data_IF_495372303898
#
_entry.id   IF_495372303898
#
_cell.length_a   1.000
_cell.length_b   1.000
_cell.length_c   1.000
_cell.angle_alpha   90.00
_cell.angle_beta   90.00
_cell.angle_gamma   90.00
#
_symmetry.space_group_name_H-M   'P 1'
#
loop_
_entity.id
_entity.type
_entity.pdbx_description
1 polymer ?
#
# COMPACT_ATOMS: atom_id res chain seq x y z
N UNK A 1 13.66 -12.24 3.53
CA UNK A 1 12.82 -12.41 4.05
C UNK A 1 12.18 -12.68 3.42
N UNK A 2 11.50 -13.21 3.40
CA UNK A 2 11.03 -13.65 2.85
C UNK A 2 9.76 -13.52 2.19
N UNK A 3 8.85 -13.67 2.75
CA UNK A 3 7.93 -13.37 1.99
C UNK A 3 6.72 -12.25 2.96
N UNK A 4 6.39 -11.31 2.23
CA UNK A 4 5.53 -10.66 2.66
C UNK A 4 3.75 -10.98 2.53
N UNK A 5 3.43 -10.44 4.05
CA UNK A 5 2.07 -10.74 3.93
C UNK A 5 1.29 -9.48 3.76
N UNK A 6 -0.39 -9.67 3.74
CA UNK A 6 -1.33 -9.11 3.10
C UNK A 6 -0.96 -7.78 3.33
N UNK A 7 -1.08 -7.68 4.94
CA UNK A 7 -0.87 -6.12 5.54
C UNK A 7 0.45 -5.12 4.84
N UNK A 8 1.38 -6.10 4.49
CA UNK A 8 2.62 -5.06 4.24
C UNK A 8 2.14 -5.03 2.62
N UNK A 9 1.42 -5.58 1.40
CA UNK A 9 1.56 -5.70 0.37
C UNK A 9 0.31 -4.36 -0.16
N UNK A 10 -0.87 -4.83 1.50
CA UNK A 10 -1.50 -3.42 0.92
C UNK A 10 -0.58 -1.90 1.39
N UNK A 11 -0.07 -2.33 1.87
CA UNK A 11 0.92 -1.38 2.61
C UNK A 11 1.31 -0.47 1.41
N UNK A 12 1.98 -1.40 0.85
CA UNK A 12 2.66 -0.87 -0.48
C UNK A 12 2.20 -0.17 -1.28
N UNK A 13 1.69 -0.81 -1.49
CA UNK A 13 0.07 -0.14 -3.17
C UNK A 13 -0.77 0.77 -2.32
N UNK A 14 -0.74 1.32 -1.12
CA UNK A 14 -1.14 2.28 -0.91
C UNK A 14 -0.31 3.66 -0.34
N UNK A 15 0.65 3.07 -0.22
CA UNK A 15 1.60 4.29 -0.24
C UNK A 15 2.23 4.72 -1.81
N UNK A 16 2.13 3.84 -2.63
CA UNK A 16 2.65 3.95 -3.98
C UNK A 16 1.48 4.72 -5.08
N UNK A 17 0.64 4.70 -4.25
CA UNK A 17 -0.74 5.06 -4.82
C UNK A 17 -1.28 6.93 -4.30
N UNK A 18 -0.72 6.86 -2.88
CA UNK A 18 -0.74 7.90 -2.08
C UNK A 18 -0.46 9.40 -2.83
N UNK A 19 0.16 9.57 -4.18
CA UNK A 19 0.59 10.77 -4.52
C UNK A 19 -0.30 11.40 -5.10
N UNK A 20 -0.36 13.11 -5.12
CA UNK A 20 -1.32 13.67 -5.49
C UNK A 20 -2.08 13.41 -7.01
N UNK A 21 -1.39 13.23 -7.73
CA UNK A 21 -2.06 12.94 -9.53
C UNK A 21 -2.12 11.81 -9.61
N UNK A 22 -2.26 10.62 -8.01
CA UNK A 22 -2.50 9.02 -8.23
C UNK A 22 -1.22 8.87 -9.13
N UNK A 23 -1.55 6.82 -9.44
CA UNK A 23 -0.72 6.49 -10.29
C UNK A 23 -1.01 5.60 -11.07
N UNK A 24 -0.32 5.15 -12.45
CA UNK A 24 -0.41 4.49 -12.90
C UNK A 24 -0.36 2.99 -12.55
N UNK A 25 -0.91 1.70 -12.50
CA UNK A 25 -1.26 0.44 -12.41
C UNK A 25 -0.32 -0.37 -12.45
N UNK A 26 1.04 -0.26 -13.33
CA UNK A 26 2.43 -0.87 -13.15
C UNK A 26 3.43 -0.01 -12.76
N UNK A 27 2.81 1.19 -12.03
CA UNK A 27 3.88 2.31 -10.83
C UNK A 27 3.25 1.22 -10.06
N UNK A 28 2.43 0.82 -9.45
CA UNK A 28 2.01 -0.25 -8.14
C UNK A 28 2.60 -0.88 -8.18
N UNK A 29 2.75 -2.33 -9.75
CA UNK A 29 3.04 -3.36 -9.56
C UNK A 29 4.61 -2.83 -9.32
N UNK A 30 5.34 -2.30 -10.29
CA UNK A 30 6.80 -2.18 -9.54
C UNK A 30 7.02 -1.79 -8.41
N UNK A 31 6.33 -0.91 -7.74
CA UNK A 31 6.87 -0.13 -6.04
C UNK A 31 6.30 -1.28 -5.16
N UNK A 32 5.21 -1.83 -5.20
CA UNK A 32 5.15 -2.74 -4.40
C UNK A 32 5.45 -4.62 -5.09
N UNK A 33 6.04 -4.57 -6.13
CA UNK A 33 7.30 -6.19 -6.12
C UNK A 33 5.82 -7.11 -7.05
N UNK A 34 4.83 -6.63 -7.11
CA UNK A 34 3.85 -8.03 -7.50
C UNK A 34 3.98 -8.16 -8.55
N UNK A 35 3.18 -9.64 -8.98
CA UNK A 35 3.06 -10.00 -10.10
C UNK A 35 2.11 -9.46 -10.54
N UNK A 36 1.20 -9.67 -12.15
CA UNK A 36 0.58 -8.99 -12.43
C UNK A 36 -0.99 -9.38 -11.30
N UNK A 37 -1.24 -10.91 -11.35
CA UNK A 37 -2.36 -11.66 -11.14
C UNK A 37 -2.41 -10.92 -9.24
N UNK A 38 -1.58 -10.50 -8.54
CA UNK A 38 -1.36 -9.86 -7.41
C UNK A 38 -1.96 -9.00 -7.62
N UNK A 39 -1.09 -8.30 -8.29
CA UNK A 39 -1.67 -6.38 -8.74
C UNK A 39 -3.67 -6.51 -8.97
N UNK A 40 -3.95 -7.06 -10.38
CA UNK A 40 -5.20 -7.43 -9.85
C UNK A 40 -6.00 -7.49 -8.83
N UNK A 41 -5.93 -8.70 -7.81
CA UNK A 41 -6.36 -9.23 -6.82
C UNK A 41 -6.67 -7.88 -5.87
N UNK A 42 -5.46 -7.27 -5.50
CA UNK A 42 -5.36 -6.78 -4.71
C UNK A 42 -6.23 -5.24 -5.00
N UNK A 43 -5.96 -5.04 -6.15
CA UNK A 43 -6.53 -3.66 -6.78
C UNK A 43 -7.96 -3.56 -6.59
N UNK A 44 -8.52 -5.04 -7.04
CA UNK A 44 -9.79 -4.66 -7.02
C UNK A 44 -10.78 -4.67 -5.84
N UNK A 45 -9.55 -5.55 -4.45
CA UNK A 45 -10.76 -5.44 -3.24
C UNK A 45 -10.23 -4.16 -2.65
N UNK A 46 -9.41 -3.58 -3.05
CA UNK A 46 -9.22 -2.15 -2.13
C UNK A 46 -10.05 -1.15 -2.84
N UNK A 47 -10.28 -1.05 -4.13
CA UNK A 47 -11.22 -0.47 -4.67
C UNK A 47 -12.81 -0.90 -4.32
N UNK A 48 -13.12 -2.42 -4.07
CA UNK A 48 -14.36 -2.47 -3.50
C UNK A 48 -14.40 -2.45 -2.40
N UNK A 49 -13.66 -1.96 -1.52
CA UNK A 49 -13.33 -1.48 0.33
C UNK A 49 -13.58 0.28 0.13
N UNK A 50 -13.12 0.92 -0.53
CA UNK A 50 -12.95 2.08 -0.64
C UNK A 50 -11.81 2.76 -0.87
N UNK A 51 -10.88 1.93 -0.57
CA UNK A 51 -9.26 2.66 -0.26
C UNK A 51 -8.22 2.71 -1.32
N UNK A 52 -9.19 2.88 -2.27
CA UNK A 52 -8.40 3.38 -3.80
C UNK A 52 -9.32 3.71 -4.53
N UNK A 53 -8.85 4.73 -5.48
CA UNK A 53 -9.90 5.73 -6.61
C UNK A 53 -9.12 5.17 -7.66
N UNK A 54 -10.06 4.94 -8.78
CA UNK A 54 -9.60 4.72 -10.07
C UNK A 54 -10.23 5.98 -10.76
N UNK A 55 -9.20 6.90 -11.66
CA UNK A 55 -9.43 7.81 -12.42
C UNK A 55 -9.51 7.62 -14.10
N UNK A 56 -10.57 7.00 -14.74
CA UNK A 56 -10.70 6.26 -15.88
C UNK A 56 -9.67 7.08 -16.79
N UNK A 57 -10.13 8.62 -17.21
CA UNK A 57 -9.77 9.50 -18.21
C UNK A 57 -8.25 9.43 -17.46
N UNK A 58 -7.54 9.51 -17.08
CA UNK A 58 -6.08 9.48 -16.78
C UNK A 58 -5.49 7.95 -16.29
N UNK A 59 -6.04 7.17 -15.99
CA UNK A 59 -5.99 5.52 -16.58
C UNK A 59 -4.96 5.47 -15.05
N UNK A 60 -5.26 6.39 -14.28
CA UNK A 60 -4.54 6.31 -13.02
C UNK A 60 -5.69 5.88 -11.33
N UNK A 61 -4.34 5.42 -10.45
CA UNK A 61 -5.45 5.05 -8.91
C UNK A 61 -4.55 5.85 -8.07
N UNK A 62 -5.49 5.95 -6.88
CA UNK A 62 -5.20 7.44 -5.97
C UNK A 62 -5.33 6.66 -4.60
N UNK A 63 -5.12 6.35 -3.68
CA UNK A 63 -5.59 6.22 -2.27
C UNK A 63 -6.45 7.08 -2.19
N UNK A 64 -7.38 6.92 -1.23
CA UNK A 64 -8.73 7.83 -0.98
C UNK A 64 -8.57 8.26 0.67
N UNK A 65 -9.15 8.91 1.01
CA UNK A 65 -8.76 9.45 2.48
C UNK A 65 -9.16 8.66 3.81
N UNK A 66 -10.17 7.12 3.16
CA UNK A 66 -10.17 5.82 4.01
C UNK A 66 -8.59 5.24 4.00
N UNK A 67 -8.36 4.71 2.67
CA UNK A 67 -7.39 4.16 2.65
C UNK A 67 -6.26 5.34 3.23
N UNK A 68 -5.86 6.38 3.09
CA UNK A 68 -4.86 7.24 3.72
C UNK A 68 -4.88 7.12 4.88
N UNK A 69 -5.86 6.96 5.71
CA UNK A 69 -5.79 6.36 7.33
C UNK A 69 -5.47 5.43 7.86
N UNK A 70 -5.94 4.48 6.84
CA UNK A 70 -5.40 3.15 6.63
C UNK A 70 -3.80 2.91 6.87
N UNK A 71 -3.51 3.29 5.57
CA UNK A 71 -1.83 3.55 5.85
C UNK A 71 -1.17 4.22 7.14
N UNK A 72 -2.01 4.85 7.25
CA UNK A 72 -1.13 5.56 8.52
C UNK A 72 -1.66 4.79 9.63
N UNK A 73 -2.34 4.13 9.82
CA UNK A 73 -2.30 3.25 11.42
C UNK A 73 -1.55 2.55 10.72
N UNK A 74 -1.53 1.28 9.76
CA UNK A 74 -0.44 0.56 9.51
C UNK A 74 1.18 0.95 9.25
N UNK A 75 1.57 2.34 9.18
CA UNK A 75 2.89 2.45 9.61
C UNK A 75 2.95 3.04 10.85
N UNK A 76 2.03 3.70 11.85
CA UNK A 76 2.43 3.60 13.55
C UNK A 76 2.45 2.38 14.20
N UNK A 77 1.35 1.28 13.47
CA UNK A 77 2.19 0.09 14.14
C UNK A 77 3.55 -0.23 13.81
N UNK A 78 3.82 -0.21 12.47
CA UNK A 78 4.94 -0.74 11.87
C UNK A 78 6.24 0.33 12.96
N UNK A 79 5.95 1.44 12.98
CA UNK A 79 6.61 2.22 14.00
C UNK A 79 7.24 1.41 15.61
N UNK A 80 6.20 1.18 15.60
CA UNK A 80 6.17 0.66 17.17
C UNK A 80 7.16 -0.39 17.25
N UNK A 81 6.81 -0.98 16.24
CA UNK A 81 7.28 -2.72 16.25
C UNK A 81 9.01 -2.78 16.14
N UNK A 82 9.08 -1.20 15.30
CA UNK A 82 10.60 -0.89 14.47
C UNK A 82 11.35 -0.21 15.79
N UNK A 83 10.64 0.45 16.19
CA UNK A 83 11.16 0.91 17.54
C UNK A 83 11.49 -0.03 18.99
N UNK A 84 10.31 -1.25 18.95
CA UNK A 84 10.86 -2.18 20.09
C UNK A 84 12.23 -2.67 19.59
N UNK A 85 12.25 -3.28 18.21
CA UNK A 85 13.25 -3.85 17.96
C UNK A 85 14.46 -3.29 17.87
N UNK A 86 14.80 -1.82 17.43
CA UNK A 86 15.79 -1.10 17.78
C UNK A 86 15.91 -1.18 19.26
N UNK A 87 15.32 -0.79 19.89
CA UNK A 87 15.98 -0.58 21.28
C UNK A 87 16.59 -2.10 21.71
N UNK A 88 16.42 -3.35 21.25
CA UNK A 88 16.31 -4.52 21.72
C UNK A 88 17.64 -4.48 21.22
N UNK A 89 17.96 -4.35 20.17
CA UNK A 89 19.29 -4.20 19.16
C UNK A 89 20.14 -3.42 20.00
N UNK A 90 19.93 -2.64 20.29
CA UNK A 90 20.91 -1.68 21.00
C UNK A 90 21.44 -2.06 22.57
N UNK A 91 20.91 -2.53 23.40
CA UNK A 91 20.81 -3.11 24.08
C UNK A 91 21.97 -4.23 23.91
#
# INVERSE_FOLDING_TARGET
MKYRDKTEMITLILTSASRMNGVLKTKIMYEAFLSFSQLKEYVALLLRNGLLEHDEVKKTYKTTEKGLRLLELCNRINEIVDAKKTKTREK
#
